data_IF_743041957078
#
_entry.id   IF_743041957078
#
_cell.length_a   1.000
_cell.length_b   1.000
_cell.length_c   1.000
_cell.angle_alpha   90.00
_cell.angle_beta   90.00
_cell.angle_gamma   90.00
#
_symmetry.space_group_name_H-M   'P 1'
#
loop_
_entity.id
_entity.type
_entity.pdbx_description
1 polymer ?
#
# COMPACT_ATOMS: atom_id res chain seq x y z
N UNK A 1 9.39 -1.33 5.61
CA UNK A 1 8.08 -1.85 5.20
C UNK A 1 8.11 -3.53 6.63
N UNK A 2 9.04 -3.91 6.80
CA UNK A 2 9.04 -5.08 7.49
C UNK A 2 8.20 -4.48 9.07
N UNK A 3 8.44 -3.31 9.59
CA UNK A 3 7.99 -2.86 11.09
C UNK A 3 6.62 -2.84 10.43
N UNK A 4 5.82 -2.81 9.22
CA UNK A 4 4.09 -2.57 9.35
C UNK A 4 3.88 -4.25 9.40
N UNK A 5 4.06 -5.09 9.80
CA UNK A 5 4.13 -6.68 10.23
C UNK A 5 2.39 -7.03 9.17
N UNK A 6 2.16 -7.90 10.14
CA UNK A 6 0.76 -8.30 10.06
C UNK A 6 -0.09 -7.35 10.16
N UNK A 7 -0.03 -7.03 11.63
CA UNK A 7 -1.02 -6.15 12.22
C UNK A 7 -0.94 -4.82 11.82
N UNK A 8 -1.76 -4.01 11.48
CA UNK A 8 -1.64 -2.50 10.87
C UNK A 8 -2.73 -1.72 11.57
N UNK A 9 -2.28 -0.09 11.87
CA UNK A 9 -2.87 0.38 12.21
C UNK A 9 -1.88 1.76 12.24
N UNK A 10 -3.27 2.74 11.96
CA UNK A 10 -3.08 3.94 11.45
C UNK A 10 -1.15 4.84 11.94
N UNK A 11 -1.47 4.41 13.21
CA UNK A 11 -0.06 5.40 13.31
C UNK A 11 1.59 4.52 12.94
N UNK A 12 1.36 3.36 12.48
CA UNK A 12 2.59 2.47 12.42
C UNK A 12 2.73 2.42 10.95
N UNK A 13 1.37 2.89 9.82
CA UNK A 13 1.15 2.98 8.20
C UNK A 13 2.13 4.10 8.02
N UNK A 14 1.53 5.71 8.88
CA UNK A 14 2.45 6.74 8.79
C UNK A 14 3.34 6.97 9.36
N UNK A 15 4.15 6.41 9.98
CA UNK A 15 5.27 6.35 10.55
C UNK A 15 6.44 5.36 9.41
N UNK A 16 5.89 4.70 8.37
CA UNK A 16 5.99 3.97 7.11
C UNK A 16 5.92 4.87 6.47
N UNK A 17 4.80 5.84 6.13
CA UNK A 17 5.02 6.61 4.73
C UNK A 17 5.84 7.54 5.06
N UNK A 18 6.09 8.23 6.12
CA UNK A 18 7.16 9.08 6.61
C UNK A 18 8.72 8.69 6.74
N UNK A 19 9.06 7.32 7.04
CA UNK A 19 9.99 7.07 6.43
C UNK A 19 10.58 6.41 4.92
N UNK A 20 9.19 6.41 4.18
CA UNK A 20 9.58 6.11 2.83
C UNK A 20 10.17 7.12 2.05
N UNK A 21 9.11 8.59 2.58
CA UNK A 21 9.09 9.43 2.01
C UNK A 21 11.33 10.48 2.29
N UNK A 22 11.38 9.82 3.50
CA UNK A 22 12.63 10.20 3.79
C UNK A 22 13.79 9.60 3.03
N UNK A 23 13.50 8.04 2.68
CA UNK A 23 14.41 7.27 1.89
C UNK A 23 14.48 8.24 0.22
N UNK A 24 13.60 8.46 -0.23
CA UNK A 24 13.27 8.99 -1.37
C UNK A 24 13.74 10.53 -1.49
N UNK A 25 13.71 11.19 -0.35
CA UNK A 25 14.10 12.57 0.05
C UNK A 25 15.59 12.24 -0.12
N UNK A 26 15.89 11.64 0.54
CA UNK A 26 17.07 11.87 1.41
C UNK A 26 18.27 10.93 0.64
N UNK A 27 18.04 9.32 0.79
CA UNK A 27 18.97 8.70 -0.07
C UNK A 27 18.64 8.38 -0.98
N UNK A 28 18.01 8.47 -2.13
CA UNK A 28 17.45 8.63 -3.41
C UNK A 28 18.58 9.36 -4.42
N UNK A 29 18.92 10.60 -3.79
CA UNK A 29 19.80 11.54 -4.62
C UNK A 29 21.23 11.06 -4.50
N UNK A 30 21.31 10.43 -3.04
CA UNK A 30 22.90 10.22 -2.46
C UNK A 30 23.01 8.53 -3.35
N UNK A 31 22.73 8.24 -4.12
CA UNK A 31 22.74 7.10 -4.49
C UNK A 31 24.10 6.82 -5.75
N UNK A 32 25.03 6.21 -6.04
CA UNK A 32 26.22 6.20 -6.78
C UNK A 32 26.46 4.89 -7.04
N UNK A 33 26.67 4.31 -8.71
CA UNK A 33 26.88 3.31 -8.97
C UNK A 33 28.31 2.89 -8.72
N UNK A 34 28.84 1.58 -8.05
CA UNK A 34 30.16 1.26 -8.04
C UNK A 34 30.80 0.86 -9.49
N UNK A 35 30.15 0.87 -10.19
CA UNK A 35 31.19 0.74 -11.34
C UNK A 35 30.47 1.79 -12.41
N UNK A 36 31.00 2.06 -13.45
CA UNK A 36 30.69 3.48 -14.52
C UNK A 36 30.59 2.91 -15.42
N UNK A 37 30.58 1.44 -16.04
CA UNK A 37 30.78 0.81 -17.39
C UNK A 37 29.33 0.54 -17.61
N UNK A 38 28.91 0.50 -18.87
CA UNK A 38 27.59 0.84 -19.43
C UNK A 38 27.46 -1.01 -20.51
N UNK A 39 28.69 -1.37 -19.93
CA UNK A 39 28.44 -3.42 -20.38
C UNK A 39 27.85 -4.41 -18.88
N UNK A 40 26.66 -4.60 -19.18
CA UNK A 40 26.14 -5.33 -17.79
C UNK A 40 26.08 -4.50 -16.90
N UNK A 41 25.36 -3.57 -16.51
CA UNK A 41 26.03 -2.61 -15.29
C UNK A 41 23.82 -2.84 -14.09
N UNK A 42 24.49 -4.17 -13.62
CA UNK A 42 23.18 -4.34 -12.51
C UNK A 42 23.19 -3.56 -11.76
N UNK A 43 24.04 -2.76 -11.13
CA UNK A 43 23.78 -1.80 -10.15
C UNK A 43 22.85 -0.63 -10.89
N UNK A 44 22.93 -0.24 -12.24
CA UNK A 44 22.29 0.84 -12.74
C UNK A 44 21.13 0.55 -12.89
N UNK A 45 20.76 -0.73 -13.03
CA UNK A 45 19.36 -1.22 -12.99
C UNK A 45 18.84 -1.42 -11.62
N UNK A 46 19.37 -1.66 -10.55
CA UNK A 46 18.89 -1.99 -9.28
C UNK A 46 18.82 -0.34 -9.02
N UNK A 47 19.53 0.55 -9.28
CA UNK A 47 18.96 2.10 -9.25
C UNK A 47 18.22 2.31 -9.34
N UNK A 48 17.26 2.00 -10.86
CA UNK A 48 16.32 2.48 -11.69
C UNK A 48 15.27 1.38 -10.70
N UNK A 49 15.08 0.13 -10.34
CA UNK A 49 14.43 -0.61 -9.63
C UNK A 49 13.86 0.08 -8.44
N UNK A 50 14.91 0.59 -7.74
CA UNK A 50 15.14 1.23 -6.23
C UNK A 50 13.55 2.12 -5.90
N UNK A 51 13.68 3.00 -6.93
CA UNK A 51 12.87 4.36 -7.65
C UNK A 51 11.40 4.07 -7.60
N UNK A 52 11.06 3.00 -8.46
CA UNK A 52 9.63 2.21 -8.58
C UNK A 52 9.23 1.66 -7.87
N UNK A 53 10.69 0.36 -6.40
CA UNK A 53 9.65 -0.12 -5.62
C UNK A 53 9.43 1.00 -4.60
N UNK A 54 10.28 1.89 -4.20
CA UNK A 54 9.77 3.31 -3.73
C UNK A 54 8.16 3.56 -4.07
N UNK A 55 7.91 3.76 -5.20
CA UNK A 55 6.18 4.33 -5.78
C UNK A 55 5.25 2.57 -5.36
N UNK A 56 6.03 1.76 -5.48
CA UNK A 56 4.72 0.54 -5.11
C UNK A 56 4.45 0.71 -3.68
N UNK A 57 5.53 0.95 -2.83
CA UNK A 57 5.67 0.78 -1.08
C UNK A 57 4.72 1.57 -1.10
N UNK A 58 5.17 3.11 -1.21
CA UNK A 58 4.29 4.49 -0.69
C UNK A 58 2.80 4.14 -1.27
N UNK A 59 2.53 3.57 -2.61
CA UNK A 59 1.14 2.80 -3.29
C UNK A 59 0.15 2.23 -2.09
N UNK A 60 1.26 1.35 -1.59
CA UNK A 60 0.63 0.06 -0.66
C UNK A 60 0.19 0.90 0.43
N UNK A 61 1.06 1.57 1.12
CA UNK A 61 0.97 2.35 2.38
C UNK A 61 -0.26 3.21 2.77
N UNK A 62 0.04 3.94 1.30
CA UNK A 62 -1.39 5.26 1.28
C UNK A 62 -2.73 3.96 0.98
N UNK A 63 -2.86 3.04 0.33
CA UNK A 63 -4.15 2.35 -0.33
C UNK A 63 -4.57 1.83 1.61
N UNK A 64 -3.40 1.50 2.20
CA UNK A 64 -3.55 0.88 3.35
C UNK A 64 -4.31 1.78 4.22
N UNK A 65 -3.57 2.83 4.40
CA UNK A 65 -4.35 4.04 5.03
C UNK A 65 -5.52 4.71 4.80
N UNK A 66 -6.06 4.65 3.61
CA UNK A 66 -7.20 5.12 2.96
C UNK A 66 -8.66 4.22 3.07
N UNK A 67 -8.25 2.98 3.26
CA UNK A 67 -8.96 1.84 3.67
C UNK A 67 -9.09 1.43 5.38
N UNK A 68 -10.14 2.23 5.42
CA UNK A 68 -10.42 1.89 6.82
C UNK A 68 -11.64 0.58 7.22
N UNK A 69 -11.10 -0.51 7.13
CA UNK A 69 -11.65 -1.91 7.28
C UNK A 69 -10.73 -3.23 7.43
N UNK A 70 -10.90 -3.79 7.90
CA UNK A 70 -9.58 -4.92 7.50
C UNK A 70 -10.91 -6.46 6.84
N UNK A 71 -10.07 -7.01 5.94
CA UNK A 71 -10.46 -7.90 4.71
C UNK A 71 -9.25 -8.86 4.10
N UNK A 72 -9.49 -10.13 4.27
CA UNK A 72 -8.54 -11.16 4.10
C UNK A 72 -7.02 -10.90 4.59
N UNK A 73 -6.03 -10.74 3.76
CA UNK A 73 -4.92 -10.96 4.37
C UNK A 73 -4.82 -9.19 4.73
N UNK A 74 -5.53 -8.27 4.80
CA UNK A 74 -5.54 -6.96 5.29
C UNK A 74 -6.14 -6.64 6.36
N UNK A 75 -5.11 -7.11 7.87
CA UNK A 75 -5.29 -6.60 8.97
C UNK A 75 -5.11 -5.35 10.39
N UNK A 76 -5.90 -4.56 10.43
CA UNK A 76 -6.32 -3.71 11.03
C UNK A 76 -6.99 -3.42 12.04
N UNK A 77 -5.71 -3.27 13.58
CA UNK A 77 -6.59 -3.40 14.56
C UNK A 77 -7.45 -2.20 14.97
N UNK A 78 -7.50 -1.16 14.62
CA UNK A 78 -7.80 0.33 14.39
C UNK A 78 -9.34 0.40 13.46
N UNK A 79 -9.30 -0.63 12.63
CA UNK A 79 -10.55 -1.30 11.77
C UNK A 79 -10.77 -2.79 12.52
N UNK A 80 -11.62 -3.07 13.51
CA UNK A 80 -11.22 -4.81 13.37
C UNK A 80 -12.33 -5.38 12.49
N UNK A 81 -12.71 -5.33 11.41
CA UNK A 81 -14.24 -5.60 10.75
C UNK A 81 -13.89 -5.50 9.43
N UNK A 82 -14.82 -6.21 8.63
CA UNK A 82 -14.93 -6.19 7.25
C UNK A 82 -16.19 -4.87 7.21
N UNK A 83 -16.96 -4.19 6.26
CA UNK A 83 -17.17 -3.33 6.10
C UNK A 83 -17.75 -3.43 4.41
N UNK A 84 -18.65 -3.96 4.75
CA UNK A 84 -19.46 -4.21 2.95
C UNK A 84 -20.26 -2.89 2.77
N UNK A 85 -20.51 -2.13 3.32
CA UNK A 85 -21.01 -1.00 3.26
C UNK A 85 -20.52 0.06 2.27
N UNK A 86 -18.99 0.30 3.05
CA UNK A 86 -18.41 1.43 2.28
C UNK A 86 -17.24 0.66 1.84
N UNK A 87 -16.70 -0.28 1.65
CA UNK A 87 -15.62 -1.04 1.34
C UNK A 87 -15.41 -2.48 0.23
N UNK A 88 -16.86 -2.63 -0.10
CA UNK A 88 -17.22 -3.57 -0.83
C UNK A 88 -16.86 -2.77 -2.28
N UNK A 89 -15.52 -2.45 -2.55
CA UNK A 89 -15.29 -2.13 -3.99
C UNK A 89 -13.55 -2.06 -4.09
N UNK A 90 -13.00 -1.83 -4.89
CA UNK A 90 -11.57 -1.50 -5.31
C UNK A 90 -11.37 -0.20 -4.62
N UNK A 91 -10.22 -0.20 -4.12
CA UNK A 91 -9.02 1.05 -3.48
C UNK A 91 -8.05 1.35 -4.53
N UNK A 92 -8.11 2.09 -5.70
CA UNK A 92 -7.26 2.33 -6.33
C UNK A 92 -6.67 3.24 -6.08
N UNK A 93 -4.99 3.41 -6.00
CA UNK A 93 -4.17 4.86 -5.51
C UNK A 93 -2.77 4.53 -6.70
N UNK A 94 -3.10 5.99 -7.54
CA UNK A 94 -2.28 6.24 -8.70
C UNK A 94 -1.43 7.29 -8.21
N UNK A 95 -0.07 7.22 -8.98
CA UNK A 95 1.08 8.56 -8.78
C UNK A 95 0.64 9.36 -10.18
N UNK A 96 0.61 10.73 -10.18
CA UNK A 96 0.65 11.29 -11.52
C UNK A 96 0.96 12.72 -11.48
N UNK A 97 1.96 12.76 -12.04
CA UNK A 97 3.11 14.18 -12.15
C UNK A 97 3.42 14.27 -10.77
N UNK A 98 4.03 13.33 -9.97
CA UNK A 98 4.29 13.36 -8.64
C UNK A 98 3.49 13.19 -7.65
N UNK A 99 2.28 13.63 -7.90
CA UNK A 99 1.14 13.93 -7.09
C UNK A 99 0.49 12.09 -6.83
N UNK A 100 -0.06 12.06 -5.40
CA UNK A 100 -1.41 10.49 -5.40
C UNK A 100 -2.49 11.17 -5.46
N UNK A 101 -2.82 10.12 -6.23
CA UNK A 101 -4.95 10.43 -6.14
C UNK A 101 -4.98 9.00 -5.58
N UNK A 102 -6.37 8.84 -4.77
CA UNK A 102 -6.98 7.66 -4.39
C UNK A 102 -8.59 7.79 -4.91
N UNK A 103 -9.06 7.04 -5.33
CA UNK A 103 -10.53 6.57 -6.01
C UNK A 103 -10.58 5.20 -5.58
N UNK A 104 -11.99 5.39 -5.15
CA UNK A 104 -12.75 4.13 -5.04
C UNK A 104 -13.72 3.68 -6.10
N UNK A 105 -13.62 2.42 -6.45
CA UNK A 105 -14.42 1.32 -7.27
C UNK A 105 -15.38 0.44 -7.15
N UNK A 106 -16.94 0.55 -6.96
CA UNK A 106 -17.56 -0.69 -6.34
C UNK A 106 -17.33 -1.80 -7.26
N UNK A 107 -17.58 -2.94 -6.61
CA UNK A 107 -17.31 -4.09 -6.99
C UNK A 107 -19.00 -4.75 -7.08
N UNK A 108 -19.37 -4.57 -8.27
CA UNK A 108 -20.75 -5.71 -9.02
C UNK A 108 -20.96 -7.21 -8.14
N UNK A 109 -21.58 -7.48 -7.47
CA UNK A 109 -21.54 -8.50 -6.80
C UNK A 109 -23.47 -9.37 -7.13
N UNK A 110 -23.51 -9.25 -8.33
CA UNK A 110 -25.29 -9.77 -8.67
C UNK A 110 -25.57 -11.38 -8.52
N UNK A 111 -24.42 -12.23 -8.31
CA UNK A 111 -24.59 -13.81 -7.52
C UNK A 111 -24.77 -14.53 -6.35
N UNK A 112 -23.70 -13.49 -5.69
CA UNK A 112 -23.25 -13.42 -4.17
C UNK A 112 -22.80 -12.26 -3.64
N UNK A 113 -24.12 -11.39 -3.01
CA UNK A 113 -24.02 -10.35 -2.28
C UNK A 113 -23.66 -10.63 -1.10
N UNK A 114 -22.83 -9.74 -0.32
CA UNK A 114 -22.61 -10.07 1.20
C UNK A 114 -23.83 -9.84 1.92
N UNK A 115 -23.78 -11.08 2.99
CA UNK A 115 -25.36 -11.25 3.40
C UNK A 115 -25.43 -10.20 5.05
N UNK A 116 -24.02 -9.29 5.74
CA UNK A 116 -24.01 -8.77 6.24
C UNK A 116 -23.30 -7.23 5.90
N UNK A 117 -23.64 -6.42 6.34
CA UNK A 117 -23.21 -5.11 5.76
C UNK A 117 -21.89 -5.34 6.36
N UNK A 118 -21.72 -5.38 7.43
CA UNK A 118 -20.55 -4.96 8.57
C UNK A 118 -20.65 -5.79 9.39
N UNK A 119 -19.05 -6.96 9.79
CA UNK A 119 -19.11 -7.61 10.85
C UNK A 119 -17.65 -8.09 11.62
N UNK A 120 -16.71 -8.89 12.61
CA UNK A 120 -15.88 -8.87 13.21
C UNK A 120 -15.21 -9.34 11.95
N UNK A 121 -13.70 -9.15 12.18
CA UNK A 121 -12.72 -9.50 11.15
C UNK A 121 -12.31 -10.97 11.10
N UNK A 122 -12.60 -11.17 12.48
CA UNK A 122 -12.21 -12.94 13.04
C UNK A 122 -14.07 -13.99 12.62
N UNK A 123 -15.06 -13.11 12.50
CA UNK A 123 -15.99 -14.12 12.48
C UNK A 123 -16.41 -13.86 10.84
N UNK A 124 -15.65 -13.21 9.96
CA UNK A 124 -16.26 -13.09 8.45
C UNK A 124 -15.62 -14.26 7.69
N UNK A 125 -16.88 -14.93 7.33
CA UNK A 125 -16.63 -16.17 6.26
C UNK A 125 -16.21 -15.86 5.07
N UNK A 126 -15.14 -16.01 4.38
CA UNK A 126 -14.41 -15.91 2.89
C UNK A 126 -14.25 -16.87 2.10
#
# INVERSE_FOLDING_TARGET
>A
MWDLGYVKNERNMQAALAALQAVREETVPRLRLQSTTRNWNTGWMDALDACAMLDACEATVRSGLNRKESRGPFYREDYPYVDNENWMCRNIVKRMNGEWQSRTQPIQAPYLPPEKSREPFFEADY
#
